data_IF_907564197914
#
_entry.id   IF_907564197914
#
_cell.length_a   1.000
_cell.length_b   1.000
_cell.length_c   1.000
_cell.angle_alpha   90.00
_cell.angle_beta   90.00
_cell.angle_gamma   90.00
#
_symmetry.space_group_name_H-M   'P 1'
#
loop_
_entity.id
_entity.type
_entity.pdbx_description
1 polymer ?
#
# COMPACT_ATOMS: atom_id res chain seq x y z
N UNK A 1 10.74 22.57 2.56
CA UNK A 1 11.26 20.80 2.53
C UNK A 1 11.93 20.87 1.21
N UNK A 2 12.59 19.75 1.32
CA UNK A 2 13.80 19.23 0.62
C UNK A 2 12.42 18.53 -0.44
N UNK A 3 12.63 19.22 -2.00
CA UNK A 3 11.95 18.59 -3.15
C UNK A 3 12.13 17.55 -3.79
N UNK A 4 13.80 16.83 -3.63
CA UNK A 4 14.72 15.86 -3.98
C UNK A 4 14.71 14.48 -3.23
N UNK A 5 13.43 14.50 -2.22
CA UNK A 5 13.05 12.99 -1.56
C UNK A 5 12.23 12.94 -2.16
N UNK A 6 12.28 11.11 -2.37
CA UNK A 6 11.63 9.97 -2.08
C UNK A 6 10.63 10.17 -1.48
N UNK A 7 9.20 9.70 -2.22
CA UNK A 7 7.82 9.69 -1.15
C UNK A 7 7.50 8.46 -1.24
N UNK A 8 7.02 7.58 -0.26
CA UNK A 8 6.08 6.40 -0.52
C UNK A 8 4.90 6.42 0.36
N UNK A 9 4.02 6.24 0.32
CA UNK A 9 2.57 6.06 0.71
C UNK A 9 2.35 4.36 0.73
N UNK A 10 1.38 4.39 2.06
CA UNK A 10 0.33 3.57 2.80
C UNK A 10 -0.66 3.31 2.92
N UNK A 11 -1.26 3.40 1.81
CA UNK A 11 -2.77 3.15 1.62
C UNK A 11 -3.62 2.32 2.14
N UNK A 12 -5.01 2.03 2.70
CA UNK A 12 -6.11 1.23 2.66
C UNK A 12 -7.41 1.27 2.44
N UNK A 13 -8.05 0.10 1.98
CA UNK A 13 -9.26 0.26 1.19
C UNK A 13 -9.77 1.79 1.81
N UNK A 14 -10.07 2.57 3.04
CA UNK A 14 -10.64 3.88 3.10
C UNK A 14 -10.04 5.23 2.21
N UNK A 15 -8.97 4.74 1.62
CA UNK A 15 -8.12 6.03 0.56
C UNK A 15 -8.27 5.53 -0.38
N UNK A 16 -8.99 6.67 -1.07
CA UNK A 16 -8.92 6.45 -3.11
C UNK A 16 -7.62 7.41 -3.44
N UNK A 17 -7.53 6.80 -4.33
CA UNK A 17 -5.97 7.43 -4.78
C UNK A 17 -5.95 7.63 -6.42
N UNK A 18 -5.75 9.26 -6.42
CA UNK A 18 -5.66 9.77 -7.79
C UNK A 18 -4.35 9.61 -8.29
N UNK A 19 -4.15 8.12 -9.08
CA UNK A 19 -3.34 7.91 -9.71
C UNK A 19 -2.58 8.62 -10.76
N UNK A 20 -3.29 9.80 -11.70
CA UNK A 20 -3.07 10.64 -12.44
C UNK A 20 -2.02 12.06 -11.63
N UNK A 21 -2.56 12.32 -10.23
CA UNK A 21 -1.67 12.92 -9.23
C UNK A 21 -0.59 13.10 -8.61
N UNK A 22 -0.80 11.26 -8.61
CA UNK A 22 0.72 10.35 -7.97
C UNK A 22 1.47 10.15 -9.12
N UNK A 23 1.33 10.72 -10.37
CA UNK A 23 2.15 10.13 -11.83
C UNK A 23 2.69 11.59 -11.72
N UNK A 24 2.29 12.98 -11.63
CA UNK A 24 2.41 14.29 -11.38
C UNK A 24 3.36 14.66 -10.68
N UNK A 25 3.97 14.18 -9.73
CA UNK A 25 4.98 14.06 -8.73
C UNK A 25 5.93 13.12 -8.51
N UNK A 26 7.17 13.69 -9.61
CA UNK A 26 7.78 12.23 -9.76
C UNK A 26 8.73 11.81 -8.41
N UNK A 27 8.32 12.45 -6.98
CA UNK A 27 9.42 11.62 -6.18
C UNK A 27 8.55 10.56 -5.48
N UNK A 28 6.98 10.44 -5.73
CA UNK A 28 6.01 9.52 -5.69
C UNK A 28 6.86 8.21 -6.15
N UNK A 29 7.91 7.02 -5.23
CA UNK A 29 8.60 6.38 -6.05
C UNK A 29 7.86 5.19 -5.37
N UNK A 30 6.55 4.70 -4.76
CA UNK A 30 6.70 3.46 -4.35
C UNK A 30 5.26 3.90 -3.32
N UNK A 31 4.89 2.43 -3.53
CA UNK A 31 3.23 2.27 -2.47
C UNK A 31 3.48 1.04 -1.66
N UNK A 32 3.38 1.24 -0.24
CA UNK A 32 3.20 0.07 0.71
C UNK A 32 1.70 -0.42 1.30
N UNK A 33 0.97 -1.28 0.26
CA UNK A 33 -0.47 -1.65 0.43
C UNK A 33 -0.73 -2.47 1.59
N UNK A 34 -1.97 -1.97 2.23
CA UNK A 34 -2.42 -2.92 3.10
C UNK A 34 -2.79 -4.20 2.76
N UNK A 35 -2.64 -5.08 2.75
CA UNK A 35 -2.66 -6.52 2.16
C UNK A 35 -3.69 -7.29 3.47
N UNK A 36 -3.57 -7.15 4.59
CA UNK A 36 -5.02 -7.69 5.34
C UNK A 36 -4.35 -7.29 6.95
N UNK A 37 -5.84 -7.34 7.82
CA UNK A 37 -6.21 -6.76 9.09
C UNK A 37 -6.98 -8.21 9.81
N UNK A 38 -5.96 -8.78 10.43
CA UNK A 38 -6.14 -10.04 11.27
C UNK A 38 -5.98 -10.89 10.37
N UNK A 39 -7.21 -12.00 10.29
CA UNK A 39 -7.88 -12.73 9.50
C UNK A 39 -8.75 -12.09 8.34
N UNK A 40 -8.66 -11.09 7.91
CA UNK A 40 -9.23 -10.12 7.06
C UNK A 40 -8.06 -9.78 5.79
N UNK A 41 -9.08 -9.77 4.72
CA UNK A 41 -8.18 -9.07 3.14
C UNK A 41 -8.52 -7.93 3.02
N UNK A 42 -7.91 -6.70 2.82
CA UNK A 42 -8.11 -5.37 2.54
C UNK A 42 -8.67 -5.52 0.77
N UNK A 43 -10.08 -4.98 0.96
CA UNK A 43 -11.05 -5.44 -0.20
C UNK A 43 -10.38 -4.72 -1.46
N UNK A 44 -9.52 -3.46 -1.44
CA UNK A 44 -8.61 -2.94 -2.27
C UNK A 44 -7.41 -2.96 -2.82
N UNK A 45 -6.73 -4.25 -2.12
CA UNK A 45 -5.19 -5.02 -1.82
C UNK A 45 -4.77 -5.26 -3.64
N UNK A 46 -5.47 -6.26 -3.81
CA UNK A 46 -5.21 -7.05 -5.20
C UNK A 46 -5.35 -5.77 -6.16
N UNK A 47 -6.24 -5.05 -6.57
CA UNK A 47 -6.86 -3.81 -7.44
C UNK A 47 -5.14 -2.77 -7.32
N UNK A 48 -4.97 -1.99 -6.28
CA UNK A 48 -3.89 -1.19 -5.81
C UNK A 48 -2.64 -1.83 -6.35
N UNK A 49 -2.19 -3.02 -5.71
CA UNK A 49 -1.14 -3.48 -5.88
C UNK A 49 -0.80 -3.65 -7.62
N UNK A 50 -2.07 -3.73 -8.21
CA UNK A 50 -1.37 -4.80 -9.43
C UNK A 50 -1.61 -3.13 -10.36
N UNK A 51 -2.37 -2.10 -10.13
CA UNK A 51 -2.13 -0.66 -10.91
C UNK A 51 -1.05 -0.32 -10.20
N UNK A 52 -0.31 -0.59 -9.51
CA UNK A 52 0.94 0.22 -8.81
C UNK A 52 2.20 -0.36 -9.66
N UNK A 53 2.50 -2.17 -9.45
CA UNK A 53 2.86 -2.47 -10.71
C UNK A 53 2.82 -2.04 -11.96
N UNK A 54 1.80 -2.06 -12.96
CA UNK A 54 1.53 -1.66 -14.32
C UNK A 54 2.07 -0.09 -14.32
N UNK A 55 2.07 0.99 -13.50
CA UNK A 55 2.73 2.10 -13.51
C UNK A 55 4.15 2.12 -13.10
N UNK A 56 4.57 1.08 -12.60
CA UNK A 56 6.16 0.86 -12.62
C UNK A 56 6.62 1.79 -11.30
N UNK A 57 5.84 1.11 -10.39
CA UNK A 57 6.42 1.79 -8.51
C UNK A 57 6.54 0.51 -7.92
N UNK A 58 7.99 1.08 -6.88
CA UNK A 58 8.08 0.05 -6.30
C UNK A 58 7.08 -0.49 -4.97
N UNK A 59 6.80 -1.37 -4.74
CA UNK A 59 6.20 -1.91 -4.33
C UNK A 59 6.15 -2.72 -3.07
N UNK A 60 5.64 -2.99 -1.99
CA UNK A 60 5.45 -3.81 -1.16
C UNK A 60 4.42 -4.38 -0.46
N UNK A 61 4.09 -4.55 0.63
CA UNK A 61 2.45 -4.91 1.70
C UNK A 61 2.95 -4.47 3.28
N UNK A 62 1.62 -4.56 3.91
CA UNK A 62 1.84 -4.84 5.72
C UNK A 62 0.97 -5.31 5.84
N UNK A 63 0.79 -5.55 6.94
CA UNK A 63 -0.33 -6.76 7.67
C UNK A 63 -0.81 -5.75 9.04
N UNK A 64 -1.98 -5.11 9.14
CA UNK A 64 -2.45 -4.74 10.37
C UNK A 64 -2.84 -5.48 10.93
N UNK A 65 -1.58 -5.85 12.24
CA UNK A 65 -1.91 -6.73 13.37
C UNK A 65 -3.36 -6.62 14.12
N UNK A 66 -3.99 -7.57 14.80
CA UNK A 66 -4.89 -6.68 16.31
C UNK A 66 -4.96 -7.73 17.42
N UNK A 67 -5.78 -7.71 18.28
CA UNK A 67 -6.09 -8.44 19.30
C UNK A 67 -5.69 -10.11 19.03
N UNK A 68 -5.25 -10.90 19.06
CA UNK A 68 -5.12 -12.54 19.08
C UNK A 68 -3.63 -13.07 18.69
N UNK A 69 -3.42 -14.31 18.11
CA UNK A 69 -2.53 -15.14 18.15
C UNK A 69 -1.48 -14.44 16.91
N UNK A 70 -0.33 -13.82 17.33
CA UNK A 70 0.30 -13.26 16.40
C UNK A 70 1.00 -13.99 15.22
N UNK A 71 0.82 -15.46 15.50
CA UNK A 71 1.29 -16.37 14.70
C UNK A 71 0.64 -16.71 13.34
N UNK A 72 -0.85 -16.77 13.79
CA UNK A 72 -2.26 -17.18 13.21
C UNK A 72 -2.16 -15.36 12.29
N UNK A 73 -1.97 -14.96 12.71
CA UNK A 73 -1.75 -13.49 11.76
C UNK A 73 -0.74 -13.74 10.64
N UNK A 74 0.34 -13.84 11.27
CA UNK A 74 1.31 -14.26 9.89
C UNK A 74 0.97 -14.99 8.90
N UNK A 75 0.49 -15.85 9.50
CA UNK A 75 0.36 -17.28 8.99
C UNK A 75 -0.69 -17.38 7.60
N UNK A 76 -1.40 -16.14 7.64
CA UNK A 76 -2.78 -15.55 6.87
C UNK A 76 -3.13 -14.87 6.09
#
# INVERSE_FOLDING_TARGET
>A
MDSTKALILDPYHGNDLNWEELASDKRVAGIIHKATQGNRVDKKYRERKETAKARGYKWGSYHHGVPGSPVAQVDF
#
